data_IF_425873634839
#
_entry.id   IF_425873634839
#
_cell.length_a   1.000
_cell.length_b   1.000
_cell.length_c   1.000
_cell.angle_alpha   90.00
_cell.angle_beta   90.00
_cell.angle_gamma   90.00
#
_symmetry.space_group_name_H-M   'P 1'
#
loop_
_entity.id
_entity.type
_entity.pdbx_description
1 polymer ?
#
# COMPACT_ATOMS: atom_id res chain seq x y z
N UNK A 1 12.30 28.66 -7.43
CA UNK A 1 12.44 27.85 -7.90
C UNK A 1 12.70 26.24 -7.34
N UNK A 2 13.00 26.16 -6.53
CA UNK A 2 13.63 25.19 -5.39
C UNK A 2 11.99 24.75 -4.48
N UNK A 3 11.61 25.80 -3.78
CA UNK A 3 10.56 25.50 -2.98
C UNK A 3 8.96 25.22 -4.04
N UNK A 4 9.15 25.59 -5.18
CA UNK A 4 7.95 24.91 -6.00
C UNK A 4 8.29 23.61 -6.88
N UNK A 5 10.10 23.24 -6.82
CA UNK A 5 9.71 21.66 -7.10
C UNK A 5 9.91 21.09 -6.04
N UNK A 6 10.30 20.88 -4.56
CA UNK A 6 10.01 20.52 -3.77
C UNK A 6 8.37 20.34 -3.66
N UNK A 7 7.61 21.30 -3.26
CA UNK A 7 5.67 21.03 -3.70
C UNK A 7 5.58 20.06 -4.74
N UNK A 8 5.70 19.97 -5.72
CA UNK A 8 5.68 19.13 -6.58
C UNK A 8 5.90 17.99 -6.49
N UNK A 9 7.49 17.44 -6.03
CA UNK A 9 7.86 16.12 -5.63
C UNK A 9 7.15 15.61 -4.29
N UNK A 10 6.54 16.17 -3.29
CA UNK A 10 6.10 15.96 -2.35
C UNK A 10 4.37 15.40 -2.92
N UNK A 11 3.66 16.24 -3.63
CA UNK A 11 2.94 15.68 -4.20
C UNK A 11 2.47 14.81 -5.27
N UNK A 12 3.72 14.31 -5.71
CA UNK A 12 3.75 13.41 -6.14
C UNK A 12 3.99 12.30 -5.13
N UNK A 13 4.93 12.27 -4.73
CA UNK A 13 5.31 11.07 -3.21
C UNK A 13 3.78 10.95 -3.00
N UNK A 14 3.04 11.86 -1.97
CA UNK A 14 1.85 11.63 -1.68
C UNK A 14 0.76 10.74 -2.38
N UNK A 15 0.76 11.32 -3.77
CA UNK A 15 -0.20 10.56 -4.30
C UNK A 15 0.10 9.16 -4.88
N UNK A 16 1.63 8.88 -4.94
CA UNK A 16 1.88 7.43 -5.24
C UNK A 16 1.77 6.55 -3.58
N UNK A 17 1.87 6.91 -2.82
CA UNK A 17 1.78 6.41 -1.61
C UNK A 17 -0.09 5.91 -1.26
N UNK A 18 -0.89 6.98 -1.49
CA UNK A 18 -1.99 6.79 -1.58
C UNK A 18 -2.70 5.76 -2.66
N UNK A 19 -2.47 5.89 -3.87
CA UNK A 19 -2.30 4.31 -4.35
C UNK A 19 -2.16 3.23 -4.30
N UNK A 20 -0.40 2.95 -3.33
CA UNK A 20 -0.57 1.83 -2.72
C UNK A 20 -1.18 1.32 -1.74
N UNK A 21 -1.83 2.15 -0.62
CA UNK A 21 -2.47 1.64 0.30
C UNK A 21 -4.11 1.72 -0.47
N UNK A 22 -4.37 2.24 -1.34
CA UNK A 22 -5.69 1.68 -2.02
C UNK A 22 -5.70 0.76 -2.51
N UNK A 23 -4.43 0.33 -3.05
CA UNK A 23 -4.46 -1.10 -4.13
C UNK A 23 -4.33 -2.09 -2.81
N UNK A 24 -3.48 -1.88 -1.81
CA UNK A 24 -3.38 -3.06 -0.63
C UNK A 24 -5.15 -3.15 -0.31
N UNK A 25 -5.73 -1.94 0.13
CA UNK A 25 -7.20 -2.01 0.48
C UNK A 25 -7.75 -2.92 -0.13
N UNK A 26 -7.68 -3.05 -1.56
CA UNK A 26 -8.70 -3.68 -2.71
C UNK A 26 -8.13 -5.23 -2.31
N UNK A 27 -7.09 -5.58 -2.43
CA UNK A 27 -6.47 -6.99 -2.54
C UNK A 27 -6.61 -7.45 -0.93
N UNK A 28 -6.87 -6.66 0.27
CA UNK A 28 -7.22 -7.52 1.20
C UNK A 28 -8.41 -7.47 1.45
N UNK A 29 -9.21 -6.73 0.75
CA UNK A 29 -11.20 -6.82 0.20
C UNK A 29 -11.69 -7.90 -0.47
N UNK A 30 -10.21 -8.13 -1.02
CA UNK A 30 -10.96 -9.54 -2.49
C UNK A 30 -10.97 -8.68 -3.74
N UNK A 31 -11.19 -7.70 -3.71
CA UNK A 31 -12.03 -6.91 -4.74
C UNK A 31 -11.07 -7.16 -5.97
N UNK A 32 -9.30 -7.56 -6.03
CA UNK A 32 -8.63 -7.53 -6.73
C UNK A 32 -7.98 -8.65 -6.68
N UNK A 33 -6.41 -9.57 -7.36
CA UNK A 33 -5.85 -10.01 -6.85
C UNK A 33 -4.29 -9.60 -6.90
N UNK A 34 -3.12 -9.48 -6.47
CA UNK A 34 -2.17 -9.19 -6.71
C UNK A 34 -1.47 -9.19 -8.02
N UNK A 35 -2.32 -9.31 -9.27
CA UNK A 35 -1.46 -9.65 -10.67
C UNK A 35 -2.38 -8.73 -11.40
N UNK A 36 -3.44 -8.21 -10.35
CA UNK A 36 -3.87 -6.93 -11.05
C UNK A 36 -3.45 -5.94 -10.93
N UNK A 37 -2.74 -5.78 -9.78
CA UNK A 37 -2.19 -4.47 -9.04
C UNK A 37 -1.10 -4.39 -10.29
N UNK A 38 -0.98 -2.81 -10.44
CA UNK A 38 0.29 -2.55 -11.64
C UNK A 38 1.50 -2.68 -11.10
N UNK A 39 2.58 -3.22 -11.89
CA UNK A 39 3.61 -3.85 -12.07
C UNK A 39 4.47 -3.15 -10.77
N UNK A 40 4.81 -1.30 -11.04
CA UNK A 40 5.24 -0.72 -9.95
C UNK A 40 4.98 -0.37 -9.21
N UNK A 41 3.67 -0.87 -8.14
CA UNK A 41 2.87 -0.92 -6.74
C UNK A 41 2.85 -2.64 -6.28
N UNK A 42 2.88 -3.18 -7.04
CA UNK A 42 2.78 -5.04 -6.18
C UNK A 42 3.59 -5.10 -5.35
N UNK A 43 5.14 -5.23 -5.40
CA UNK A 43 5.80 -5.47 -4.63
C UNK A 43 5.52 -4.59 -3.01
N UNK A 44 5.20 -3.36 -3.45
CA UNK A 44 4.80 -2.56 -1.56
C UNK A 44 3.55 -2.71 -1.45
N UNK A 45 2.32 -3.22 -2.47
CA UNK A 45 1.32 -3.76 -2.01
C UNK A 45 1.44 -5.47 -1.40
N UNK A 46 2.20 -5.52 -1.82
CA UNK A 46 2.23 -7.15 -1.08
C UNK A 46 2.83 -7.03 0.08
N UNK A 47 3.90 -6.43 0.67
CA UNK A 47 4.83 -5.93 1.68
C UNK A 47 3.63 -5.36 2.62
N UNK A 48 2.40 -4.58 2.56
CA UNK A 48 1.30 -4.01 2.93
C UNK A 48 0.84 -4.92 3.28
N UNK A 49 0.56 -5.95 2.43
CA UNK A 49 -0.65 -6.84 2.68
C UNK A 49 -0.06 -7.76 3.81
N UNK A 50 1.26 -7.92 3.79
CA UNK A 50 1.71 -9.23 4.71
C UNK A 50 2.23 -8.57 5.77
N UNK A 51 1.96 -7.73 5.80
CA UNK A 51 1.97 -6.75 7.49
C UNK A 51 1.57 -6.86 7.92
N UNK A 52 -0.23 -6.40 7.04
CA UNK A 52 -1.36 -6.47 7.73
C UNK A 52 -1.95 -7.77 8.84
N UNK A 53 -1.65 -8.64 7.77
CA UNK A 53 -2.06 -9.95 8.10
C UNK A 53 -1.28 -10.67 9.59
N UNK A 54 -0.02 -10.17 9.61
CA UNK A 54 0.83 -10.43 10.49
C UNK A 54 0.54 -9.55 12.36
N UNK A 55 0.01 -8.51 12.21
CA UNK A 55 -0.76 -7.64 12.94
C UNK A 55 -1.65 -8.38 13.70
N UNK A 56 -2.67 -8.72 12.81
CA UNK A 56 -3.97 -9.71 12.95
C UNK A 56 -3.69 -11.23 13.49
N UNK A 57 -2.83 -11.81 13.45
CA UNK A 57 -2.23 -13.36 14.00
C UNK A 57 -2.17 -13.60 15.61
N UNK A 58 -1.04 -12.40 16.07
CA UNK A 58 -1.24 -12.12 17.68
C UNK A 58 -1.91 -12.27 18.18
N UNK A 59 -3.39 -12.21 17.83
CA UNK A 59 -4.47 -11.51 18.80
C UNK A 59 -5.57 -12.88 18.82
N UNK A 60 -5.17 -14.17 18.03
CA UNK A 60 -5.60 -15.16 18.16
C UNK A 60 -5.01 -16.25 19.07
N UNK A 61 -3.96 -16.41 19.91
CA UNK A 61 -3.52 -17.10 20.93
C UNK A 61 -3.92 -16.66 22.30
N UNK A 62 -5.20 -16.67 22.59
CA UNK A 62 -5.78 -16.87 23.46
C UNK A 62 -7.06 -17.72 23.82
N UNK A 63 -7.23 -19.24 24.04
CA UNK A 63 -7.48 -19.76 24.40
C UNK A 63 -7.42 -21.41 24.74
#
# INVERSE_FOLDING_TARGET
>A
MKKLLNKIKNFYIGGTTMMINYFAMQVELGWITLEQVPKKFREKVRALVEVSSVGTETTDKEE
#
